data_IF_764491933791
#
_entry.id   IF_764491933791
#
_cell.length_a   1.000
_cell.length_b   1.000
_cell.length_c   1.000
_cell.angle_alpha   90.00
_cell.angle_beta   90.00
_cell.angle_gamma   90.00
#
_symmetry.space_group_name_H-M   'P 1'
#
loop_
_entity.id
_entity.type
_entity.pdbx_description
1 polymer ?
#
# COMPACT_ATOMS: atom_id res chain seq x y z
N UNK A 1 26.65 15.12 15.57
CA UNK A 1 25.61 15.36 15.03
C UNK A 1 25.77 13.96 14.22
N UNK A 2 24.47 13.43 13.84
CA UNK A 2 23.55 12.35 13.28
C UNK A 2 23.18 12.98 12.19
N UNK A 3 24.25 12.13 10.94
CA UNK A 3 24.58 12.70 9.58
C UNK A 3 23.25 11.97 8.77
N UNK A 4 22.14 11.87 9.23
CA UNK A 4 20.59 11.86 8.24
C UNK A 4 20.95 11.67 7.00
N UNK A 5 21.32 10.71 6.18
CA UNK A 5 20.90 10.83 4.40
C UNK A 5 19.90 11.80 3.84
N UNK A 6 20.34 12.51 3.05
CA UNK A 6 18.96 13.59 2.16
C UNK A 6 18.08 12.47 1.43
N UNK A 7 17.29 11.57 2.36
CA UNK A 7 16.41 10.46 1.64
C UNK A 7 15.50 11.32 0.68
N UNK A 8 15.47 11.68 -0.63
CA UNK A 8 14.22 12.33 -1.40
C UNK A 8 12.79 11.52 -0.82
N UNK A 9 11.99 12.21 -1.05
CA UNK A 9 10.57 11.39 -0.90
C UNK A 9 10.70 10.58 -2.15
N UNK A 10 10.98 10.99 -3.37
CA UNK A 10 11.11 9.91 -4.83
C UNK A 10 11.81 8.63 -3.99
N UNK A 11 12.79 8.53 -3.68
CA UNK A 11 13.01 7.51 -2.99
C UNK A 11 12.27 6.87 -2.07
N UNK A 12 11.73 7.33 -0.81
CA UNK A 12 10.72 6.33 -0.16
C UNK A 12 9.55 5.77 -1.18
N UNK A 13 9.07 6.39 -2.06
CA UNK A 13 8.34 5.90 -3.07
C UNK A 13 8.87 4.63 -3.96
N UNK A 14 9.95 4.91 -4.49
CA UNK A 14 10.56 3.62 -5.37
C UNK A 14 11.12 2.76 -4.18
N UNK A 15 11.19 2.85 -2.58
CA UNK A 15 11.41 1.54 -2.11
C UNK A 15 10.29 1.14 -1.78
N UNK A 16 9.08 1.82 -1.27
CA UNK A 16 7.86 0.90 -1.18
C UNK A 16 7.25 0.32 -2.20
N UNK A 17 7.30 0.78 -3.58
CA UNK A 17 6.83 -0.28 -4.66
C UNK A 17 7.91 -1.47 -4.54
N UNK A 18 8.91 -1.44 -4.37
CA UNK A 18 9.49 -2.86 -4.18
C UNK A 18 8.76 -3.97 -3.07
N UNK A 19 8.63 -3.65 -2.07
CA UNK A 19 7.92 -4.23 -0.99
C UNK A 19 6.92 -5.49 -1.81
N UNK A 20 6.65 -6.72 -1.39
CA UNK A 20 5.64 -7.66 -1.31
C UNK A 20 4.09 -6.97 -1.02
N UNK A 21 3.52 -7.14 -1.93
CA UNK A 21 1.95 -5.99 -1.78
C UNK A 21 1.37 -6.17 -0.55
N UNK A 22 2.08 -7.80 1.02
CA UNK A 22 1.17 -7.99 1.91
C UNK A 22 2.34 -7.12 3.11
N UNK A 23 3.15 -6.48 2.36
CA UNK A 23 4.29 -6.02 3.04
C UNK A 23 4.06 -4.48 3.33
N UNK A 24 3.74 -4.17 1.61
CA UNK A 24 2.90 -2.56 1.25
C UNK A 24 1.88 -2.60 2.06
N UNK A 25 0.70 -3.02 2.07
CA UNK A 25 -0.35 -3.85 2.69
C UNK A 25 -0.32 -3.31 4.38
N UNK A 26 0.58 -4.09 4.43
CA UNK A 26 0.95 -3.88 6.53
C UNK A 26 1.42 -2.55 6.72
N UNK A 27 2.32 -1.74 6.02
CA UNK A 27 3.02 -0.68 6.32
C UNK A 27 1.71 0.49 6.20
N UNK A 28 0.64 0.25 5.09
CA UNK A 28 -0.28 0.92 4.88
C UNK A 28 -1.63 0.94 6.36
N UNK A 29 -1.28 -0.19 6.56
CA UNK A 29 -2.69 -0.43 7.80
C UNK A 29 -1.93 0.15 9.08
N UNK A 30 -0.66 -0.10 8.96
CA UNK A 30 0.21 0.83 10.53
C UNK A 30 0.29 2.52 10.84
N UNK A 31 0.04 2.62 9.36
CA UNK A 31 -0.57 4.32 9.23
C UNK A 31 -1.75 4.61 9.58
N UNK A 32 -2.40 3.91 9.22
CA UNK A 32 -4.01 3.90 9.32
C UNK A 32 -4.05 3.62 10.74
N UNK A 33 -3.51 3.10 11.67
CA UNK A 33 -3.98 2.61 13.02
C UNK A 33 -3.27 3.54 13.76
N UNK A 34 -2.20 4.40 13.48
CA UNK A 34 -1.71 5.48 14.01
C UNK A 34 -1.93 6.71 14.19
N UNK A 35 -3.04 6.82 12.70
CA UNK A 35 -3.48 8.14 12.78
C UNK A 35 -5.11 7.77 13.08
N UNK A 36 -5.87 6.45 12.95
CA UNK A 36 -6.70 6.77 13.73
C UNK A 36 -7.12 6.09 15.27
N UNK A 37 -6.43 6.11 16.00
CA UNK A 37 -6.11 6.64 17.48
C UNK A 37 -6.35 8.03 18.15
N UNK A 38 -5.18 9.11 17.20
CA UNK A 38 -5.92 10.05 17.95
C UNK A 38 -7.00 10.60 17.18
N UNK A 39 -7.49 10.57 16.15
CA UNK A 39 -8.30 10.78 15.70
C UNK A 39 -9.67 10.59 16.27
N UNK A 40 -9.84 9.52 16.81
CA UNK A 40 -11.22 8.68 17.26
C UNK A 40 -10.86 8.87 19.04
N UNK A 41 -9.56 9.42 19.67
CA UNK A 41 -9.88 9.62 20.96
C UNK A 41 -10.26 11.11 21.22
N UNK A 42 -9.22 12.27 19.97
CA UNK A 42 -9.42 13.69 20.58
C UNK A 42 -10.93 14.27 19.76
N UNK A 43 -11.36 13.63 18.39
CA UNK A 43 -12.21 14.24 17.70
C UNK A 43 -13.70 13.71 17.93
N UNK A 44 -13.68 12.17 17.95
CA UNK A 44 -14.71 11.39 18.81
C UNK A 44 -15.53 11.07 20.12
N UNK A 45 -14.18 11.43 20.74
CA UNK A 45 -13.96 11.88 22.22
C UNK A 45 -14.15 10.34 22.52
N UNK A 46 -13.61 9.31 21.95
CA UNK A 46 -13.82 8.06 23.03
C UNK A 46 -12.54 7.55 23.59
N UNK A 47 -12.99 6.68 24.57
CA UNK A 47 -11.98 6.03 25.65
C UNK A 47 -10.80 6.11 24.77
N UNK A 48 -10.02 5.29 25.57
CA UNK A 48 -8.18 5.19 24.80
C UNK A 48 -8.56 3.64 24.56
N UNK A 49 -9.38 2.99 24.98
CA UNK A 49 -9.11 1.14 24.57
C UNK A 49 -10.35 1.51 23.60
N UNK A 50 -11.43 1.75 23.51
CA UNK A 50 -12.52 2.10 22.84
C UNK A 50 -11.89 2.46 21.58
N UNK A 51 -11.02 3.79 21.41
CA UNK A 51 -10.22 4.30 20.42
C UNK A 51 -9.12 3.53 19.52
N UNK A 52 -8.28 2.44 20.56
CA UNK A 52 -7.54 1.35 19.65
C UNK A 52 -8.20 0.20 19.21
N UNK A 53 -9.44 -0.21 20.05
CA UNK A 53 -10.38 -1.42 19.41
C UNK A 53 -10.95 -0.66 17.80
N UNK A 54 -11.74 0.36 17.85
CA UNK A 54 -11.67 1.25 16.43
C UNK A 54 -10.43 1.46 15.25
N UNK A 55 -9.85 1.84 16.20
CA UNK A 55 -8.10 1.57 15.00
C UNK A 55 -7.56 0.61 14.64
N UNK A 56 -7.71 -0.21 15.36
CA UNK A 56 -7.43 -1.75 15.56
C UNK A 56 -8.44 -2.36 13.74
N UNK A 57 -9.52 -2.31 14.13
CA UNK A 57 -10.53 -2.70 13.02
C UNK A 57 -10.48 -1.99 11.90
N UNK A 58 -10.99 -0.77 11.77
CA UNK A 58 -10.62 0.09 10.83
C UNK A 58 -8.71 -0.33 9.78
N UNK A 59 -8.17 -0.19 11.08
CA UNK A 59 -6.59 -0.50 9.73
C UNK A 59 -6.78 -2.38 9.41
N UNK A 60 -7.28 -3.46 10.20
CA UNK A 60 -7.50 -4.82 9.54
C UNK A 60 -8.18 -4.66 8.29
N UNK A 61 -9.40 -3.77 8.28
CA UNK A 61 -9.85 -3.88 7.23
C UNK A 61 -9.72 -2.66 5.78
N UNK A 62 -8.86 -2.22 6.40
CA UNK A 62 -8.17 -1.20 4.96
C UNK A 62 -7.29 -2.10 4.54
N UNK A 63 -6.60 -3.09 5.37
CA UNK A 63 -5.34 -3.97 4.79
C UNK A 63 -5.63 -4.77 4.05
N UNK A 64 -7.08 -5.57 4.23
CA UNK A 64 -7.93 -6.00 3.06
C UNK A 64 -8.44 -5.54 2.08
N UNK A 65 -8.87 -4.85 2.35
CA UNK A 65 -9.70 -3.74 1.07
C UNK A 65 -8.59 -3.76 0.03
N UNK A 66 -7.51 -3.08 1.15
CA UNK A 66 -5.55 -2.56 -0.19
C UNK A 66 -5.74 -3.67 -0.42
N UNK A 67 -4.96 -5.12 0.15
CA UNK A 67 -4.82 -6.09 -0.67
C UNK A 67 -5.43 -6.49 -2.00
N UNK A 68 -6.78 -6.92 -1.80
CA UNK A 68 -7.80 -7.41 -2.44
C UNK A 68 -7.47 -6.81 -3.98
N UNK A 69 -7.96 -5.20 -4.08
CA UNK A 69 -8.28 -4.19 -4.84
C UNK A 69 -6.75 -3.95 -5.54
N UNK A 70 -5.49 -4.14 -4.91
CA UNK A 70 -3.95 -4.28 -5.97
C UNK A 70 -4.14 -5.25 -5.92
N UNK A 71 -4.42 -6.31 -5.51
CA UNK A 71 -4.06 -8.22 -6.52
C UNK A 71 -4.81 -7.64 -7.69
N UNK A 72 -6.52 -7.25 -7.51
CA UNK A 72 -7.47 -7.59 -8.83
C UNK A 72 -6.80 -6.70 -9.57
N UNK A 73 -6.29 -5.27 -9.17
CA UNK A 73 -5.73 -4.44 -10.08
C UNK A 73 -4.40 -4.71 -10.72
N UNK A 74 -3.25 -5.48 -10.26
CA UNK A 74 -2.22 -5.92 -10.92
C UNK A 74 -2.32 -7.30 -12.00
N UNK A 75 -3.19 -8.15 -11.22
CA UNK A 75 -3.84 -9.30 -12.45
C UNK A 75 -4.34 -8.74 -13.46
N UNK A 76 -5.31 -7.30 -13.56
CA UNK A 76 -5.98 -6.95 -15.00
C UNK A 76 -4.77 -6.25 -15.73
N UNK A 77 -3.67 -5.61 -14.61
CA UNK A 77 -2.58 -4.62 -15.44
C UNK A 77 -1.70 -5.62 -15.87
N UNK A 78 -1.35 -6.68 -15.62
CA UNK A 78 -0.29 -7.94 -16.13
C UNK A 78 -0.91 -8.83 -17.53
N UNK A 79 -2.43 -9.00 -17.39
CA UNK A 79 -3.21 -9.59 -18.63
C UNK A 79 -3.58 -8.45 -19.53
N UNK A 80 -3.41 -7.00 -19.31
CA UNK A 80 -3.28 -5.88 -20.55
C UNK A 80 -1.86 -5.93 -21.29
N UNK A 81 -0.76 -5.86 -20.44
CA UNK A 81 0.70 -6.08 -20.57
C UNK A 81 1.06 -7.66 -21.12
N UNK A 82 0.58 -8.45 -21.13
CA UNK A 82 0.59 -9.56 -22.19
C UNK A 82 -0.51 -9.59 -23.57
N UNK A 83 -1.35 -8.74 -22.92
CA UNK A 83 -1.96 -8.66 -24.55
C UNK A 83 -1.52 -7.81 -25.59
N UNK A 84 -1.05 -6.80 -24.67
CA UNK A 84 0.16 -5.53 -25.39
C UNK A 84 1.48 -5.56 -26.26
N UNK A 85 1.68 -7.27 -26.27
CA UNK A 85 2.98 -7.80 -26.94
C UNK A 85 2.32 -7.53 -28.42
N UNK A 86 2.82 -6.31 -28.82
CA UNK A 86 2.50 -5.74 -30.19
C UNK A 86 3.55 -6.62 -31.01
N UNK A 87 3.03 -6.48 -32.47
CA UNK A 87 3.33 -8.22 -32.89
C UNK A 87 4.96 -8.48 -32.96
N UNK A 88 5.15 -9.36 -32.65
CA UNK A 88 6.96 -9.65 -33.16
C UNK A 88 7.81 -9.27 -33.83
N UNK A 89 8.44 -8.57 -33.70
CA UNK A 89 9.05 -8.35 -34.45
C UNK A 89 10.32 -9.35 -34.40
N UNK A 90 10.01 -9.96 -35.23
CA UNK A 90 10.97 -11.54 -35.21
C UNK A 90 10.50 -12.21 -35.96
N UNK A 91 9.43 -12.41 -36.02
CA UNK A 91 8.35 -13.54 -37.77
C UNK A 91 9.53 -12.52 -39.31
N UNK A 92 10.47 -12.40 -39.43
CA UNK A 92 11.16 -11.92 -40.31
C UNK A 92 11.63 -13.02 -41.30
N UNK A 93 10.40 -13.68 -42.04
CA UNK A 93 10.97 -15.00 -42.86
C UNK A 93 12.13 -14.84 -43.59
N UNK A 94 12.79 -15.98 -43.06
CA UNK A 94 13.32 -16.92 -43.85
C UNK A 94 14.29 -17.66 -43.83
#
# INVERSE_FOLDING_TARGET
MVNFPNISYAELIIRFRQYTLMQQAAIAGVIVLLVYIPYSYFLLRLNIVESIAMALYSSILFIVVYYFTSLIITRKTKKMASQSLGPKKGLRHK
#
